data_IF_236416135837
#
_entry.id   IF_236416135837
#
_cell.length_a   1.000
_cell.length_b   1.000
_cell.length_c   1.000
_cell.angle_alpha   90.00
_cell.angle_beta   90.00
_cell.angle_gamma   90.00
#
_symmetry.space_group_name_H-M   'P 1'
#
loop_
_entity.id
_entity.type
_entity.pdbx_description
1 polymer ?
#
# COMPACT_ATOMS: atom_id res chain seq x y z
N UNK A 1 11.98 1.13 -18.36
CA UNK A 1 10.21 1.33 -18.31
C UNK A 1 10.08 2.34 -17.04
N UNK A 2 9.11 3.66 -17.41
CA UNK A 2 8.77 4.49 -16.47
C UNK A 2 7.86 4.31 -15.41
N UNK A 3 7.69 4.94 -14.31
CA UNK A 3 6.79 4.53 -13.12
C UNK A 3 6.53 6.19 -12.97
N UNK A 4 4.80 6.12 -12.34
CA UNK A 4 4.22 7.27 -12.56
C UNK A 4 3.27 7.27 -11.09
N UNK A 5 3.08 8.89 -10.12
CA UNK A 5 2.72 8.34 -8.77
C UNK A 5 1.43 9.14 -8.72
N UNK A 6 0.80 8.91 -7.86
CA UNK A 6 -0.40 10.12 -7.37
C UNK A 6 -0.88 9.67 -5.81
N UNK A 7 -1.05 10.88 -5.07
CA UNK A 7 -1.58 11.47 -4.12
C UNK A 7 -3.07 11.86 -3.42
N UNK A 8 -3.42 11.70 -2.49
CA UNK A 8 -4.38 12.51 -1.50
C UNK A 8 -4.37 12.04 -0.13
N UNK A 9 -4.71 12.64 0.82
CA UNK A 9 -4.22 11.98 1.97
C UNK A 9 -6.12 12.16 3.56
N UNK A 10 -5.72 10.86 4.28
CA UNK A 10 -6.24 10.38 5.09
C UNK A 10 -7.73 10.98 6.03
N UNK A 11 -7.73 10.88 7.46
CA UNK A 11 -8.83 9.69 7.85
C UNK A 11 -10.33 10.38 8.22
N UNK A 12 -11.27 9.77 9.07
CA UNK A 12 -11.25 8.16 10.02
C UNK A 12 -12.62 7.92 10.34
N UNK A 13 -13.17 6.45 10.51
CA UNK A 13 -12.37 5.32 11.01
C UNK A 13 -13.68 4.07 11.61
N UNK A 14 -13.00 2.94 10.97
CA UNK A 14 -13.27 1.47 12.13
C UNK A 14 -13.33 0.16 11.57
N UNK A 15 -12.78 -0.94 12.10
CA UNK A 15 -12.97 -1.84 12.70
C UNK A 15 -14.11 -2.98 11.60
N UNK A 16 -13.79 -4.03 11.75
CA UNK A 16 -12.56 -5.40 11.90
C UNK A 16 -12.85 -6.70 12.39
N UNK A 17 -12.06 -7.26 12.45
CA UNK A 17 -12.36 -9.26 12.93
C UNK A 17 -11.34 -9.63 12.64
N UNK A 18 -10.74 -11.10 13.19
CA UNK A 18 -9.50 -11.44 13.36
C UNK A 18 -9.88 -13.35 13.22
N UNK A 19 -8.75 -13.62 12.55
CA UNK A 19 -7.84 -15.12 12.53
C UNK A 19 -6.84 -15.07 11.75
N UNK A 20 -5.61 -15.11 12.71
CA UNK A 20 -4.52 -15.89 12.09
C UNK A 20 -3.54 -16.68 12.83
N UNK A 21 -2.92 -17.64 11.87
CA UNK A 21 -1.80 -18.44 12.89
C UNK A 21 -0.78 -17.80 14.03
N UNK A 22 -0.83 -18.12 15.03
CA UNK A 22 0.46 -17.96 16.00
C UNK A 22 1.90 -17.96 15.53
N UNK A 23 3.18 -17.08 15.52
CA UNK A 23 4.45 -17.35 15.79
C UNK A 23 4.82 -18.44 16.75
N UNK A 24 3.70 -19.28 17.26
CA UNK A 24 4.33 -20.22 18.53
C UNK A 24 5.80 -20.68 18.32
N UNK A 25 6.45 -21.01 17.12
CA UNK A 25 7.57 -21.72 17.04
C UNK A 25 8.74 -20.69 17.44
N UNK A 26 8.33 -19.77 17.48
CA UNK A 26 9.53 -18.51 17.60
C UNK A 26 9.41 -18.75 19.15
N UNK A 27 8.09 -18.91 20.29
CA UNK A 27 7.88 -17.94 21.13
C UNK A 27 7.98 -19.60 22.20
N UNK A 28 8.01 -21.01 21.55
CA UNK A 28 8.46 -22.18 21.75
C UNK A 28 10.08 -22.09 21.52
N UNK A 29 10.89 -21.23 21.34
CA UNK A 29 12.40 -21.36 21.51
C UNK A 29 12.75 -22.60 20.28
N UNK A 30 12.32 -22.99 19.38
CA UNK A 30 12.12 -23.93 18.34
C UNK A 30 13.48 -23.00 17.22
N UNK A 31 14.32 -23.87 16.41
CA UNK A 31 15.26 -23.33 15.41
C UNK A 31 14.45 -23.51 14.43
N UNK A 32 14.64 -22.27 13.87
CA UNK A 32 13.19 -21.96 12.43
C UNK A 32 14.73 -21.09 11.38
N UNK A 33 15.81 -21.69 11.40
CA UNK A 33 16.89 -21.07 10.54
C UNK A 33 16.84 -19.36 10.95
N UNK A 34 18.33 -19.39 10.17
CA UNK A 34 18.53 -17.93 10.53
C UNK A 34 19.14 -17.50 9.29
N UNK A 35 19.95 -16.15 8.95
CA UNK A 35 20.88 -15.57 7.96
C UNK A 35 20.80 -16.07 6.57
N UNK A 36 22.02 -17.02 5.78
CA UNK A 36 21.49 -17.26 4.36
C UNK A 36 20.24 -18.13 4.39
N UNK A 37 20.31 -19.02 5.18
CA UNK A 37 19.06 -20.13 5.30
C UNK A 37 17.63 -19.16 6.13
N UNK A 38 17.39 -17.70 6.31
CA UNK A 38 16.10 -17.22 6.78
C UNK A 38 15.95 -16.48 7.10
N UNK A 39 15.70 -14.77 5.70
CA UNK A 39 15.48 -13.79 6.27
C UNK A 39 13.83 -13.60 6.93
N UNK A 40 13.57 -13.50 8.05
CA UNK A 40 12.16 -13.58 8.30
C UNK A 40 11.66 -12.18 7.66
N UNK A 41 11.10 -12.08 6.81
CA UNK A 41 10.28 -11.12 6.01
C UNK A 41 8.39 -10.92 6.03
N UNK A 42 7.84 -10.44 6.66
CA UNK A 42 6.52 -10.41 6.59
C UNK A 42 5.48 -9.74 5.27
N UNK A 43 5.17 -10.57 4.54
CA UNK A 43 4.68 -10.04 3.02
C UNK A 43 3.38 -10.57 3.28
N UNK A 44 1.94 -10.23 2.31
CA UNK A 44 0.85 -11.07 2.00
C UNK A 44 1.18 -11.50 0.23
N UNK A 45 2.24 -11.19 0.03
CA UNK A 45 2.11 -11.75 -1.87
C UNK A 45 2.41 -10.02 -2.36
N UNK A 46 2.10 -10.06 -3.52
CA UNK A 46 2.49 -9.23 -4.20
C UNK A 46 1.02 -9.02 -5.03
N UNK A 47 1.22 -7.57 -5.51
CA UNK A 47 -0.26 -7.09 -6.77
C UNK A 47 0.49 -5.87 -7.26
N UNK A 48 -0.42 -5.69 -8.64
CA UNK A 48 0.39 -4.73 -9.11
C UNK A 48 -0.09 -2.94 -8.98
N UNK A 49 0.63 -2.40 -9.11
CA UNK A 49 0.77 -0.47 -8.97
C UNK A 49 -0.51 -0.33 -9.73
N UNK A 50 -0.87 -0.85 -10.60
CA UNK A 50 -2.02 -0.48 -11.97
C UNK A 50 -3.31 -0.86 -11.28
N UNK A 51 -3.25 -2.01 -10.83
CA UNK A 51 -4.34 -2.33 -9.88
C UNK A 51 -5.25 -1.37 -8.66
N UNK A 52 -3.68 -1.06 -7.63
CA UNK A 52 -3.92 0.12 -6.58
C UNK A 52 -4.39 0.81 -7.06
N UNK A 53 -3.99 1.86 -8.22
CA UNK A 53 -4.25 2.89 -9.01
C UNK A 53 -5.31 3.21 -9.15
N UNK A 54 -6.00 2.13 -10.14
CA UNK A 54 -7.67 1.88 -10.77
C UNK A 54 -7.96 2.23 -9.25
N UNK A 55 -8.33 1.03 -8.33
CA UNK A 55 -8.68 0.97 -6.67
C UNK A 55 -9.18 2.37 -6.74
N UNK A 56 -8.03 3.05 -6.23
CA UNK A 56 -7.96 4.85 -5.48
C UNK A 56 -8.84 5.45 -6.82
N UNK A 57 -8.18 5.55 -7.94
CA UNK A 57 -9.15 6.32 -9.02
C UNK A 57 -10.75 6.31 -8.81
N UNK A 58 -11.00 4.58 -9.28
CA UNK A 58 -12.70 4.67 -8.97
C UNK A 58 -13.26 5.25 -7.81
N UNK A 59 -12.27 5.01 -6.75
CA UNK A 59 -13.13 5.16 -5.03
C UNK A 59 -13.18 7.01 -5.32
N UNK A 60 -12.03 8.04 -6.15
CA UNK A 60 -11.93 9.20 -6.10
C UNK A 60 -12.94 9.19 -6.81
N UNK A 61 -13.47 9.02 -8.42
CA UNK A 61 -14.12 9.40 -9.16
C UNK A 61 -15.50 8.42 -8.42
N UNK A 62 -16.01 7.54 -8.11
CA UNK A 62 -16.90 7.33 -7.11
C UNK A 62 -17.65 8.67 -6.36
N UNK A 63 -17.23 9.76 -5.94
CA UNK A 63 -16.93 10.41 -4.77
C UNK A 63 -16.68 12.40 -5.44
N UNK A 64 -16.41 12.28 -6.70
CA UNK A 64 -16.52 13.12 -7.66
C UNK A 64 -15.08 13.84 -7.33
N UNK A 65 -14.19 13.45 -6.86
CA UNK A 65 -12.62 14.02 -6.63
C UNK A 65 -12.19 14.03 -7.74
N UNK A 66 -12.01 13.47 -8.77
CA UNK A 66 -11.90 13.89 -10.02
C UNK A 66 -12.58 13.48 -11.47
N UNK A 67 -12.40 14.04 -12.41
CA UNK A 67 -13.55 13.83 -13.87
C UNK A 67 -13.15 12.63 -13.65
N UNK A 68 -12.57 11.47 -14.42
CA UNK A 68 -13.04 9.90 -14.62
C UNK A 68 -11.81 9.08 -13.75
N UNK A 69 -12.01 7.87 -14.07
CA UNK A 69 -10.83 6.41 -13.26
C UNK A 69 -9.83 6.37 -14.04
N UNK A 70 -9.46 7.06 -15.07
CA UNK A 70 -8.92 6.58 -16.44
C UNK A 70 -7.34 6.74 -16.25
N UNK A 71 -6.49 5.56 -15.79
CA UNK A 71 -5.29 5.75 -14.98
C UNK A 71 -4.42 5.69 -16.73
N UNK A 72 -3.20 6.84 -16.15
CA UNK A 72 -2.58 7.27 -17.64
C UNK A 72 -1.00 7.06 -17.04
N UNK A 73 0.03 7.32 -18.13
CA UNK A 73 1.46 7.70 -17.43
C UNK A 73 1.56 8.82 -17.35
N UNK A 74 2.00 9.13 -16.75
CA UNK A 74 2.37 10.52 -16.04
C UNK A 74 3.49 11.43 -16.93
N UNK A 75 3.06 12.44 -17.79
CA UNK A 75 3.87 13.55 -17.86
C UNK A 75 4.79 13.94 -17.44
N UNK A 76 5.29 15.37 -18.05
CA UNK A 76 6.41 15.63 -17.13
C UNK A 76 5.71 16.83 -16.39
N UNK A 77 4.95 17.52 -16.56
CA UNK A 77 3.80 18.45 -15.66
C UNK A 77 3.29 17.94 -14.78
N UNK A 78 2.40 16.67 -14.90
CA UNK A 78 2.60 15.84 -13.79
C UNK A 78 3.31 15.19 -12.86
N UNK A 79 4.63 14.90 -13.74
CA UNK A 79 5.96 14.49 -12.70
C UNK A 79 5.76 15.28 -11.65
N UNK A 80 5.91 17.13 -12.19
CA UNK A 80 6.65 17.87 -11.60
C UNK A 80 5.41 18.30 -10.32
N UNK A 81 4.24 18.53 -10.39
CA UNK A 81 3.25 18.47 -9.58
C UNK A 81 3.37 17.13 -8.38
N UNK A 82 3.57 15.96 -9.10
CA UNK A 82 3.32 14.99 -8.04
C UNK A 82 4.86 15.07 -7.07
N UNK A 83 6.20 15.79 -7.52
CA UNK A 83 7.31 15.81 -6.94
C UNK A 83 6.79 16.57 -5.79
N UNK A 84 6.58 18.37 -6.33
CA UNK A 84 5.87 18.84 -5.26
C UNK A 84 4.88 18.38 -4.06
N UNK A 85 4.05 17.69 -4.47
CA UNK A 85 3.43 17.19 -2.71
C UNK A 85 3.90 16.07 -2.15
N UNK A 86 5.04 15.32 -3.02
CA UNK A 86 6.26 14.72 -1.68
C UNK A 86 7.17 15.56 -1.34
N UNK A 87 7.08 16.74 -1.86
CA UNK A 87 8.55 17.21 -1.38
C UNK A 87 9.91 16.74 -1.91
N UNK A 88 9.69 16.52 -2.90
CA UNK A 88 10.72 15.51 -3.70
C UNK A 88 11.28 16.24 -5.19
N UNK A 89 12.19 15.82 -5.75
CA UNK A 89 12.51 16.16 -7.05
C UNK A 89 11.49 15.03 -8.49
N UNK A 90 11.54 15.98 -9.29
CA UNK A 90 10.55 15.19 -10.14
C UNK A 90 11.08 14.21 -10.96
N UNK A 91 12.70 13.64 -10.16
CA UNK A 91 13.52 12.74 -11.39
C UNK A 91 13.35 11.01 -9.79
N UNK A 92 12.78 12.20 -8.55
CA UNK A 92 12.77 10.86 -7.43
C UNK A 92 11.33 10.15 -7.41
N UNK A 93 10.45 10.70 -8.35
CA UNK A 93 9.04 10.18 -8.53
C UNK A 93 8.91 9.15 -9.21
N UNK A 94 10.01 8.51 -10.21
CA UNK A 94 9.92 7.15 -10.45
C UNK A 94 10.38 6.39 -9.23
N UNK A 95 10.63 6.68 -8.05
CA UNK A 95 11.60 5.46 -7.28
C UNK A 95 10.40 5.23 -6.17
N UNK A 96 9.42 6.53 -6.19
CA UNK A 96 8.61 6.24 -5.03
C UNK A 96 7.08 5.49 -4.73
N UNK A 97 6.52 5.73 -5.45
CA UNK A 97 5.04 4.99 -5.77
C UNK A 97 5.51 4.22 -7.29
N UNK A 98 5.96 3.11 -7.64
CA UNK A 98 5.65 1.91 -8.53
C UNK A 98 7.10 0.95 -8.59
N UNK A 99 7.78 0.59 -9.64
CA UNK A 99 8.20 -0.01 -10.05
C UNK A 99 7.87 -1.59 -10.02
N UNK A 100 8.58 -2.82 -9.34
CA UNK A 100 8.18 -4.07 -9.45
C UNK A 100 9.34 -4.79 -8.40
N UNK A 101 9.08 -4.95 -7.39
CA UNK A 101 9.45 -5.60 -5.97
C UNK A 101 8.90 -6.71 -6.68
N UNK A 102 9.99 -7.87 -6.97
CA UNK A 102 10.02 -9.56 -6.84
C UNK A 102 10.99 -10.30 -5.73
N UNK A 103 10.78 -9.43 -4.30
CA UNK A 103 11.34 -10.50 -3.36
C UNK A 103 10.15 -11.17 -2.80
N UNK A 104 10.20 -12.75 -2.47
CA UNK A 104 9.08 -13.52 -2.11
C UNK A 104 9.51 -13.85 -0.58
N UNK A 105 8.68 -13.58 0.61
CA UNK A 105 8.23 -13.61 2.11
C UNK A 105 8.64 -15.00 2.03
N UNK A 106 9.27 -16.26 1.16
CA UNK A 106 8.59 -17.72 1.38
C UNK A 106 9.05 -18.05 3.03
N UNK A 107 9.86 -17.77 3.44
CA UNK A 107 10.09 -18.39 4.95
C UNK A 107 9.33 -18.40 5.59
N UNK A 108 8.24 -17.24 5.81
CA UNK A 108 7.13 -17.26 7.13
C UNK A 108 6.17 -18.84 6.55
N UNK A 109 5.19 -18.84 5.62
CA UNK A 109 4.96 -19.84 5.40
C UNK A 109 5.81 -21.59 5.93
N UNK A 110 7.14 -21.38 5.33
CA UNK A 110 7.57 -22.62 5.65
C UNK A 110 7.66 -22.78 7.55
N UNK A 111 7.51 -21.99 8.41
CA UNK A 111 7.21 -21.95 10.14
C UNK A 111 5.85 -21.83 10.25
N UNK A 112 4.81 -21.92 9.43
CA UNK A 112 3.53 -21.85 9.93
C UNK A 112 2.65 -20.59 9.94
N UNK A 113 3.63 -19.18 9.62
CA UNK A 113 3.31 -17.83 9.58
C UNK A 113 2.14 -18.06 8.43
N UNK A 114 0.70 -17.64 8.50
CA UNK A 114 0.08 -17.13 7.62
C UNK A 114 -0.37 -15.53 7.31
N UNK A 115 -0.28 -14.40 6.48
CA UNK A 115 -1.13 -13.45 6.33
C UNK A 115 -2.33 -13.05 6.80
N UNK A 116 -2.97 -12.79 8.14
CA UNK A 116 -3.83 -12.48 8.23
C UNK A 116 -5.16 -11.60 6.95
N UNK A 117 -4.40 -11.05 6.85
CA UNK A 117 -5.36 -10.67 5.22
C UNK A 117 -4.21 -10.58 3.55
N UNK A 118 -4.50 -11.32 2.62
CA UNK A 118 -4.33 -11.31 1.36
C UNK A 118 -3.84 -10.39 0.83
N UNK A 119 -2.85 -10.55 -0.09
CA UNK A 119 -2.50 -9.26 -1.16
C UNK A 119 -3.72 -8.61 -1.67
N UNK A 120 -4.97 -8.53 -1.91
CA UNK A 120 -5.97 -8.42 -2.61
C UNK A 120 -6.24 -7.28 -1.56
N UNK A 121 -6.29 -7.57 -0.25
CA UNK A 121 -6.90 -6.48 0.75
C UNK A 121 -6.60 -4.93 0.98
N UNK A 122 -5.41 -4.66 0.02
CA UNK A 122 -5.45 -3.37 -0.46
C UNK A 122 -6.48 -2.83 -1.31
N UNK A 123 -6.99 -3.50 -2.18
CA UNK A 123 -7.90 -2.84 -3.30
C UNK A 123 -9.49 -3.15 -2.61
N UNK A 124 -9.34 -4.64 -1.86
CA UNK A 124 -10.64 -4.40 -0.91
C UNK A 124 -11.04 -3.02 -0.44
N UNK A 125 -10.02 -2.26 0.37
CA UNK A 125 -9.90 -1.66 1.67
C UNK A 125 -9.81 -0.17 1.04
N UNK A 126 -9.22 0.00 -0.49
CA UNK A 126 -9.18 0.94 -1.59
C UNK A 126 -10.48 2.02 -1.34
N UNK A 127 -11.72 1.39 -1.26
CA UNK A 127 -12.74 2.47 -1.26
C UNK A 127 -12.84 2.95 0.52
N UNK A 128 -13.10 2.03 1.20
CA UNK A 128 -12.41 2.28 2.98
C UNK A 128 -11.85 3.54 3.42
N UNK A 129 -10.46 3.49 3.00
CA UNK A 129 -9.45 4.49 2.90
C UNK A 129 -9.24 5.53 1.88
N UNK A 130 -10.07 5.59 1.19
CA UNK A 130 -10.37 7.31 0.21
C UNK A 130 -11.52 7.67 0.71
N UNK A 131 -12.72 6.84 1.18
CA UNK A 131 -13.39 7.75 2.19
C UNK A 131 -13.00 8.29 3.05
N UNK A 132 -12.33 7.56 4.17
CA UNK A 132 -11.09 8.18 4.94
C UNK A 132 -10.51 9.43 4.36
N UNK A 133 -9.65 8.93 3.50
CA UNK A 133 -9.09 10.32 2.88
C UNK A 133 -10.02 11.68 2.48
N UNK A 134 -11.17 12.09 2.20
CA UNK A 134 -11.67 12.91 2.20
C UNK A 134 -11.64 13.21 2.88
N UNK A 135 -12.24 12.71 4.38
CA UNK A 135 -12.55 13.04 5.85
C UNK A 135 -11.54 14.09 6.02
N UNK A 136 -10.35 13.73 6.20
CA UNK A 136 -9.23 14.95 7.13
C UNK A 136 -9.42 16.35 6.24
N UNK A 137 -9.51 16.18 4.81
CA UNK A 137 -9.46 17.67 4.45
C UNK A 137 -10.50 18.58 4.59
N UNK A 138 -11.53 18.54 4.92
CA UNK A 138 -12.83 18.43 5.19
C UNK A 138 -13.05 19.35 6.70
N UNK A 139 -12.17 18.21 7.71
CA UNK A 139 -12.61 18.69 8.82
C UNK A 139 -11.41 19.47 9.42
N UNK A 140 -9.73 19.46 8.92
CA UNK A 140 -8.65 19.89 9.07
C UNK A 140 -7.94 19.22 9.88
N UNK A 141 -8.19 17.97 10.38
CA UNK A 141 -7.56 17.18 11.33
C UNK A 141 -6.32 16.58 10.28
N UNK A 142 -5.17 16.35 11.45
CA UNK A 142 -3.96 15.86 10.78
C UNK A 142 -3.85 14.84 11.49
N UNK A 143 -3.77 13.64 11.29
CA UNK A 143 -4.22 12.27 11.89
C UNK A 143 -2.32 12.58 12.63
N UNK A 144 -2.65 12.01 13.90
CA UNK A 144 -1.84 11.73 14.86
C UNK A 144 -0.73 10.59 13.56
N UNK A 145 0.57 10.58 13.53
CA UNK A 145 1.61 9.70 13.14
C UNK A 145 1.76 8.78 14.08
N UNK A 146 1.18 7.25 13.87
CA UNK A 146 1.06 6.55 14.80
C UNK A 146 2.42 5.04 14.68
#
# INVERSE_FOLDING_TARGET
MPIAIYLARLPHSRHGRSISPDPARILQGEDIGHGKNGYFLAASGHVHWNDVYQAMASALAKRNAIDDDVITQADEDAMARMGEALGVSPSAVPVLLGGMCRFTADHGGRIGWTPKYGPSHILEAADEEVELILGSLDSGEKQPIR
#
